data_IF_351857487435
#
_entry.id   IF_351857487435
#
_cell.length_a   1.000
_cell.length_b   1.000
_cell.length_c   1.000
_cell.angle_alpha   90.00
_cell.angle_beta   90.00
_cell.angle_gamma   90.00
#
_symmetry.space_group_name_H-M   'P 1'
#
loop_
_entity.id
_entity.type
_entity.pdbx_description
1 polymer ?
#
# COMPACT_ATOMS: atom_id res chain seq x y z
N UNK A 1 -7.78 50.22 7.30
CA UNK A 1 -8.77 48.78 8.04
C UNK A 1 -9.37 48.25 7.16
N UNK A 2 -8.79 46.68 6.99
CA UNK A 2 -7.91 45.70 7.90
C UNK A 2 -7.76 44.63 6.50
N UNK A 3 -6.32 43.78 5.88
CA UNK A 3 -6.66 42.91 5.13
C UNK A 3 -7.31 41.27 5.85
N UNK A 4 -8.59 40.96 5.24
CA UNK A 4 -9.29 40.07 5.52
C UNK A 4 -8.47 38.81 5.17
N UNK A 5 -8.02 38.08 6.17
CA UNK A 5 -6.58 36.54 5.99
C UNK A 5 -6.98 35.62 5.46
N UNK A 6 -6.58 35.77 4.54
CA UNK A 6 -5.82 34.06 3.52
C UNK A 6 -5.65 33.45 4.27
N UNK A 7 -7.28 32.63 5.50
CA UNK A 7 -6.17 31.47 5.53
C UNK A 7 -6.36 30.32 5.23
N UNK A 8 -5.28 29.86 5.29
CA UNK A 8 -4.47 28.56 5.02
C UNK A 8 -5.00 27.51 3.87
N UNK A 9 -4.43 27.67 2.72
CA UNK A 9 -4.47 26.97 1.60
C UNK A 9 -3.05 25.87 1.33
N UNK A 10 -1.99 26.37 2.15
CA UNK A 10 -0.46 26.25 2.06
C UNK A 10 -0.64 24.76 2.94
N UNK A 11 -1.39 24.38 3.75
CA UNK A 11 -1.83 23.14 4.26
C UNK A 11 -2.08 22.20 3.76
N UNK A 12 -3.41 22.48 2.75
CA UNK A 12 -4.19 21.47 1.84
C UNK A 12 -3.06 21.05 0.78
N UNK A 13 -2.63 22.13 0.66
CA UNK A 13 -1.27 21.71 -0.70
C UNK A 13 0.42 21.58 -0.21
N UNK A 14 0.34 21.08 1.26
CA UNK A 14 1.36 19.77 1.75
C UNK A 14 1.35 18.52 1.41
N UNK A 15 -0.55 18.64 1.58
CA UNK A 15 -0.92 16.68 1.46
C UNK A 15 -0.30 16.43 0.11
N UNK A 16 -0.40 17.40 -1.26
CA UNK A 16 -0.05 17.13 -2.42
C UNK A 16 1.44 16.53 -2.61
N UNK A 17 1.98 16.41 -1.61
CA UNK A 17 3.70 15.40 -1.73
C UNK A 17 3.34 13.91 -1.09
N UNK A 18 2.57 13.60 -0.64
CA UNK A 18 2.17 12.20 -0.29
C UNK A 18 3.05 11.17 -2.00
N UNK A 19 3.57 10.58 -1.99
CA UNK A 19 4.31 9.49 -3.00
C UNK A 19 3.61 9.29 -3.98
N UNK A 20 3.71 9.76 -5.44
CA UNK A 20 2.61 9.06 -6.20
C UNK A 20 1.89 7.94 -6.21
N UNK A 21 0.69 7.43 -5.84
CA UNK A 21 0.22 6.29 -5.92
C UNK A 21 -0.38 5.27 -4.69
N UNK A 22 0.33 5.98 -3.87
CA UNK A 22 -0.04 5.58 -2.48
C UNK A 22 -1.76 5.56 -2.21
N UNK A 23 -2.05 4.88 -1.26
CA UNK A 23 -3.56 4.42 -1.14
C UNK A 23 -4.01 5.31 0.60
N UNK A 24 -4.41 5.67 0.45
CA UNK A 24 -5.10 6.27 2.38
C UNK A 24 -5.88 5.23 2.82
N UNK A 25 -5.97 4.87 4.23
CA UNK A 25 -6.92 4.31 5.20
C UNK A 25 -7.11 5.33 6.30
N UNK A 26 -8.31 5.81 6.20
CA UNK A 26 -8.84 6.34 7.25
C UNK A 26 -9.70 5.26 8.11
N UNK A 27 -9.46 5.91 9.44
CA UNK A 27 -11.20 4.92 10.87
C UNK A 27 -11.34 6.71 11.25
N UNK A 28 -12.54 6.47 11.41
CA UNK A 28 -13.06 7.62 11.84
C UNK A 28 -12.78 9.08 11.91
N UNK A 29 -12.36 9.38 10.05
CA UNK A 29 -11.62 10.46 9.95
C UNK A 29 -10.15 10.45 10.01
N UNK A 30 -9.65 10.07 10.43
CA UNK A 30 -7.98 9.47 10.77
C UNK A 30 -7.56 8.89 10.07
N UNK A 31 -6.21 10.11 9.46
CA UNK A 31 -5.34 8.78 8.43
C UNK A 31 -4.67 7.62 9.68
N UNK A 32 -4.52 6.58 9.28
CA UNK A 32 -3.90 5.37 9.72
C UNK A 32 -2.98 4.98 8.80
N UNK A 33 -2.90 4.65 8.25
CA UNK A 33 -2.01 4.36 7.38
C UNK A 33 -1.99 4.78 5.86
N UNK A 34 -0.88 4.68 4.53
CA UNK A 34 -1.17 4.90 3.49
C UNK A 34 -0.74 3.23 3.07
N UNK A 35 -0.94 3.31 1.58
CA UNK A 35 -0.40 1.68 1.26
C UNK A 35 -0.38 1.61 -0.13
N UNK A 36 0.46 0.68 -0.68
CA UNK A 36 0.57 0.39 -2.16
C UNK A 36 0.76 -1.09 -2.42
N UNK A 37 1.28 -1.34 -3.94
CA UNK A 37 1.29 -2.87 -4.04
C UNK A 37 2.09 -2.66 -5.06
N UNK A 38 2.82 -3.91 -5.91
CA UNK A 38 3.27 -4.63 -6.70
C UNK A 38 2.54 -5.77 -6.76
N UNK A 39 3.36 -6.50 -7.96
CA UNK A 39 2.55 -8.05 -8.19
C UNK A 39 3.10 -8.56 -7.16
N UNK A 40 4.37 -8.55 -6.32
CA UNK A 40 5.20 -9.40 -4.96
C UNK A 40 4.75 -9.14 -3.79
N UNK A 41 4.79 -7.55 -4.17
CA UNK A 41 4.83 -6.58 -2.06
C UNK A 41 3.01 -6.00 -2.11
N UNK A 42 3.14 -6.25 -0.98
CA UNK A 42 2.10 -5.11 0.02
C UNK A 42 3.48 -3.92 0.61
N UNK A 43 3.07 -2.96 0.48
CA UNK A 43 3.94 -1.46 1.53
C UNK A 43 2.70 -0.75 2.32
N UNK A 44 2.99 -0.52 3.58
CA UNK A 44 1.88 -0.05 4.05
C UNK A 44 3.26 1.09 5.31
N UNK A 45 2.46 2.74 4.85
CA UNK A 45 3.05 3.66 5.84
C UNK A 45 2.45 4.08 6.66
N UNK A 46 2.81 4.22 7.89
CA UNK A 46 2.46 5.12 9.01
C UNK A 46 3.40 6.31 9.58
N UNK A 47 2.70 7.04 9.85
CA UNK A 47 3.74 7.83 10.68
C UNK A 47 3.89 8.07 12.45
N UNK A 48 4.47 6.99 12.71
CA UNK A 48 4.62 7.08 14.24
C UNK A 48 4.29 8.28 14.87
N UNK A 49 3.65 7.91 16.46
CA UNK A 49 3.91 8.85 17.07
C UNK A 49 5.00 9.85 17.43
N UNK A 50 5.09 11.19 17.85
CA UNK A 50 5.72 12.02 17.37
C UNK A 50 7.33 11.04 18.87
N UNK A 51 8.24 11.29 18.17
CA UNK A 51 9.22 10.71 19.23
C UNK A 51 9.14 9.23 19.70
N UNK A 52 8.65 8.59 18.95
CA UNK A 52 8.42 6.88 18.84
C UNK A 52 9.92 6.41 18.20
N UNK A 53 10.08 5.47 18.87
CA UNK A 53 11.73 4.88 18.08
C UNK A 53 11.35 3.41 18.14
N UNK A 54 12.12 2.44 17.51
CA UNK A 54 12.17 1.18 16.53
C UNK A 54 11.25 0.38 18.01
N UNK A 55 12.37 0.68 18.81
CA UNK A 55 12.34 -0.17 19.72
C UNK A 55 11.26 -0.41 20.85
N UNK A 56 9.97 1.06 20.85
CA UNK A 56 8.58 1.31 21.25
C UNK A 56 7.68 0.86 20.46
N UNK A 57 7.70 0.32 19.18
CA UNK A 57 6.78 -0.21 18.39
C UNK A 57 7.01 -1.70 18.61
N UNK A 58 5.34 -2.58 18.49
CA UNK A 58 5.56 -3.76 18.96
C UNK A 58 4.71 -3.59 17.61
N UNK A 59 5.14 -4.18 16.19
CA UNK A 59 5.19 -5.07 15.35
C UNK A 59 4.97 -6.48 14.63
N UNK A 60 3.54 -6.99 14.79
CA UNK A 60 4.04 -8.61 14.49
C UNK A 60 3.20 -8.94 12.72
N UNK A 61 4.07 -9.48 12.29
CA UNK A 61 3.66 -10.52 10.88
C UNK A 61 3.48 -11.65 11.08
N UNK A 62 2.33 -12.13 10.75
CA UNK A 62 1.76 -13.82 10.86
C UNK A 62 1.84 -13.90 8.90
N UNK A 63 1.37 -14.98 8.80
CA UNK A 63 0.63 -15.20 7.31
C UNK A 63 -0.69 -14.54 6.88
N UNK A 64 -1.41 -14.48 8.17
CA UNK A 64 -2.71 -13.85 7.72
C UNK A 64 -3.16 -12.49 8.48
N UNK A 65 -2.10 -12.03 9.29
CA UNK A 65 -2.53 -10.84 10.44
C UNK A 65 -1.25 -10.27 10.62
N UNK A 66 -1.79 -8.34 10.29
CA UNK A 66 -0.84 -7.52 10.74
C UNK A 66 -0.89 -7.00 12.27
N UNK A 67 -0.60 -6.48 12.85
CA UNK A 67 -0.44 -6.33 14.04
C UNK A 67 0.54 -5.13 14.36
N UNK A 68 -0.35 -3.58 14.62
CA UNK A 68 0.73 -2.39 14.34
C UNK A 68 0.04 -1.34 16.13
N UNK A 69 1.05 -1.69 16.74
CA UNK A 69 1.16 -0.97 18.13
C UNK A 69 2.25 0.02 18.88
N UNK A 70 2.33 0.17 20.00
CA UNK A 70 2.94 0.47 20.83
C UNK A 70 3.30 -0.52 21.90
N UNK A 71 4.29 -1.41 22.64
CA UNK A 71 4.94 -2.02 23.85
C UNK A 71 3.84 -1.24 24.63
N UNK A 72 3.71 -2.38 25.27
CA UNK A 72 2.83 -2.07 26.71
C UNK A 72 1.27 -1.31 26.98
N UNK A 73 0.65 -0.85 25.46
CA UNK A 73 -0.43 -0.26 25.07
C UNK A 73 -1.28 -1.08 24.11
N UNK A 74 -2.48 -0.60 23.94
CA UNK A 74 -3.77 -1.52 22.96
C UNK A 74 -2.81 -1.03 21.92
N UNK A 75 -2.87 -2.12 20.56
CA UNK A 75 -2.16 -1.85 19.22
C UNK A 75 -3.06 -1.00 18.67
N UNK A 76 -2.60 -0.15 17.92
CA UNK A 76 -3.04 1.09 17.11
C UNK A 76 -4.58 0.04 15.73
N UNK A 77 -3.96 -1.09 15.45
CA UNK A 77 -4.86 -1.97 14.83
C UNK A 77 -4.43 -3.45 14.71
N UNK A 78 -5.19 -4.63 14.96
CA UNK A 78 -5.08 -5.82 14.64
C UNK A 78 -5.99 -6.36 13.43
N UNK A 79 -5.27 -6.43 12.27
CA UNK A 79 -6.56 -7.03 11.20
C UNK A 79 -5.84 -7.83 10.29
N UNK A 80 -6.87 -8.86 9.81
CA UNK A 80 -6.42 -10.06 8.59
C UNK A 80 -5.58 -9.20 7.48
N UNK A 81 -4.60 -10.07 6.73
CA UNK A 81 -4.22 -9.03 5.45
C UNK A 81 -5.06 -9.67 4.25
N UNK A 82 -5.43 -9.15 3.35
CA UNK A 82 -5.89 -9.44 2.12
C UNK A 82 -6.21 -11.42 1.93
N UNK A 83 -4.51 -11.49 1.70
CA UNK A 83 -4.13 -12.66 1.60
C UNK A 83 -3.13 -12.88 2.30
N UNK A 84 -2.84 -14.33 1.89
CA UNK A 84 -1.65 -14.79 2.86
C UNK A 84 -0.17 -14.33 2.45
N UNK A 85 0.55 -13.29 3.37
CA UNK A 85 1.93 -13.16 2.96
C UNK A 85 3.22 -14.31 3.52
N UNK A 86 4.11 -14.10 2.98
CA UNK A 86 5.70 -15.27 3.31
C UNK A 86 6.22 -13.85 4.59
N UNK A 87 6.34 -14.79 5.47
CA UNK A 87 6.12 -13.76 6.72
C UNK A 87 7.69 -13.86 6.57
N UNK A 88 8.60 -14.73 6.50
CA UNK A 88 10.49 -14.79 6.17
C UNK A 88 10.80 -13.56 5.52
N UNK A 89 10.43 -13.02 4.40
CA UNK A 89 11.00 -11.91 3.59
C UNK A 89 10.27 -10.73 3.88
N UNK A 90 8.80 -10.56 4.76
CA UNK A 90 8.13 -9.63 5.19
C UNK A 90 9.15 -8.92 6.21
N UNK A 91 9.51 -7.62 6.48
CA UNK A 91 9.77 -6.55 7.13
C UNK A 91 9.35 -5.92 7.23
N UNK A 92 9.59 -4.57 8.34
CA UNK A 92 9.75 -3.74 8.63
C UNK A 92 10.74 -2.30 9.11
N UNK A 93 10.33 -1.27 9.45
CA UNK A 93 11.97 -0.34 9.22
C UNK A 93 10.92 0.94 9.32
N UNK A 94 11.99 2.30 10.14
CA UNK A 94 11.36 2.99 10.19
C UNK A 94 12.84 3.52 9.64
N UNK A 95 12.08 4.78 7.79
CA UNK A 95 12.76 5.52 7.93
C UNK A 95 12.25 6.45 7.65
N UNK A 96 13.18 7.63 7.52
CA UNK A 96 13.05 9.25 7.69
C UNK A 96 11.74 9.94 9.04
N UNK A 97 11.60 9.20 10.22
CA UNK A 97 10.73 8.92 11.05
C UNK A 97 9.09 8.29 10.69
N UNK A 98 8.77 7.74 9.40
CA UNK A 98 7.34 6.92 8.49
C UNK A 98 8.34 5.81 8.80
N UNK A 99 7.05 4.79 9.42
CA UNK A 99 7.42 3.64 9.59
C UNK A 99 6.96 3.23 8.61
N UNK A 100 7.56 1.91 7.63
CA UNK A 100 7.50 1.55 6.41
C UNK A 100 7.47 0.06 7.03
N UNK A 101 6.23 -0.79 6.50
CA UNK A 101 5.86 -2.26 6.43
C UNK A 101 5.97 -2.65 5.17
N UNK A 102 6.67 -4.00 5.26
CA UNK A 102 6.39 -4.59 3.69
C UNK A 102 6.06 -5.87 3.98
N UNK A 103 5.31 -6.53 3.19
CA UNK A 103 4.52 -7.82 3.39
C UNK A 103 4.85 -8.25 1.92
N UNK A 104 5.59 -9.34 1.67
CA UNK A 104 5.57 -10.29 0.42
C UNK A 104 4.17 -11.01 0.21
N UNK A 105 3.71 -11.59 -0.55
CA UNK A 105 3.07 -12.13 -0.94
C UNK A 105 2.90 -13.54 -1.20
N UNK A 106 2.13 -14.39 -0.73
CA UNK A 106 2.53 -15.79 -0.94
C UNK A 106 2.00 -16.38 -2.60
N UNK A 107 1.17 -15.45 -3.09
CA UNK A 107 0.72 -15.54 -4.62
C UNK A 107 1.04 -14.12 -5.32
N UNK A 108 2.00 -13.98 -5.86
CA UNK A 108 2.80 -13.15 -7.02
C UNK A 108 1.84 -13.11 -8.28
N UNK A 109 0.86 -11.68 -8.12
CA UNK A 109 0.29 -10.99 -9.04
C UNK A 109 -1.35 -10.71 -8.69
N UNK A 110 -1.59 -11.54 -7.72
CA UNK A 110 -2.82 -11.38 -7.13
C UNK A 110 -2.80 -9.88 -6.37
N UNK A 111 -3.72 -9.65 -7.17
CA UNK A 111 -4.85 -7.93 -6.99
C UNK A 111 -5.50 -8.06 -5.53
N UNK A 112 -4.82 -7.47 -4.56
CA UNK A 112 -5.21 -6.91 -3.04
C UNK A 112 -6.16 -5.74 -3.51
N UNK A 113 -7.33 -5.82 -3.00
CA UNK A 113 -7.76 -4.43 -3.28
C UNK A 113 -7.79 -3.64 -1.42
N UNK A 114 -7.02 -3.74 -0.67
CA UNK A 114 -6.88 -3.21 0.22
C UNK A 114 -5.74 -3.95 1.40
N UNK A 115 -4.95 -3.17 1.66
CA UNK A 115 -3.70 -3.81 2.52
C UNK A 115 -4.18 -5.21 3.52
N UNK A 116 -5.24 -4.69 4.22
CA UNK A 116 -6.08 -5.43 5.43
C UNK A 116 -7.28 -5.90 5.46
N UNK A 117 -8.09 -6.84 5.54
CA UNK A 117 -9.17 -7.31 5.50
C UNK A 117 -10.04 -6.24 6.18
N UNK A 118 -11.43 -5.65 5.80
CA UNK A 118 -12.35 -4.54 5.94
C UNK A 118 -11.61 -2.89 6.27
N UNK A 119 -10.52 -3.42 5.95
CA UNK A 119 -10.17 -1.69 5.67
C UNK A 119 -9.92 -0.62 4.16
N UNK A 120 -10.56 -1.87 3.73
CA UNK A 120 -10.91 -1.37 2.12
C UNK A 120 -12.12 -0.67 2.43
N UNK A 121 -12.29 0.47 1.99
CA UNK A 121 -13.74 0.90 1.69
C UNK A 121 -13.77 1.02 -0.20
N UNK A 122 -14.91 0.32 -0.11
CA UNK A 122 -15.53 -0.01 -1.51
C UNK A 122 -14.43 0.75 -2.72
N UNK A 123 -13.22 0.32 -2.89
CA UNK A 123 -12.79 1.12 -4.14
C UNK A 123 -13.66 0.89 -5.16
N UNK A 124 -13.82 2.33 -5.88
CA UNK A 124 -14.83 2.39 -6.80
C UNK A 124 -14.44 1.39 -8.22
N UNK A 125 -15.25 0.82 -8.89
CA UNK A 125 -14.61 -0.23 -9.89
C UNK A 125 -13.49 0.79 -11.07
N UNK A 126 -13.75 2.06 -10.81
CA UNK A 126 -12.93 2.52 -11.79
C UNK A 126 -11.44 2.37 -11.11
N UNK A 127 -11.29 2.59 -9.82
CA UNK A 127 -9.68 2.12 -8.52
C UNK A 127 -9.40 1.10 -9.18
N UNK A 128 -9.83 0.01 -9.18
CA UNK A 128 -10.06 -1.21 -9.07
C UNK A 128 -9.47 -1.73 -10.51
N UNK A 129 -9.97 -0.92 -11.61
CA UNK A 129 -9.62 -1.23 -12.89
C UNK A 129 -7.99 -0.40 -13.29
N UNK A 130 -7.72 0.82 -12.92
CA UNK A 130 -6.48 1.38 -12.53
C UNK A 130 -5.35 0.38 -12.01
N UNK A 131 -5.45 0.38 -10.36
CA UNK A 131 -4.79 -0.47 -10.32
C UNK A 131 -3.86 -1.98 -10.80
N UNK A 132 -5.40 -2.56 -11.81
CA UNK A 132 -5.09 -4.03 -11.97
C UNK A 132 -4.42 -3.50 -13.69
N UNK A 133 -5.01 -2.50 -14.15
CA UNK A 133 -4.40 -1.96 -15.28
C UNK A 133 -2.20 -2.14 -14.87
N UNK A 134 -2.18 -1.15 -13.88
CA UNK A 134 -0.60 -0.73 -13.33
C UNK A 134 0.18 -2.36 -13.30
N UNK A 135 -0.56 -3.37 -12.53
CA UNK A 135 -0.20 -4.21 -12.20
C UNK A 135 0.36 -5.52 -13.31
N UNK A 136 -0.76 -5.42 -14.34
CA UNK A 136 -0.84 -5.89 -16.01
C UNK A 136 0.70 -5.40 -16.29
N UNK A 137 0.47 -3.83 -16.42
CA UNK A 137 1.70 -3.20 -16.93
C UNK A 137 3.48 -3.64 -16.90
N UNK A 138 3.14 -3.56 -15.45
CA UNK A 138 4.12 -4.31 -14.29
C UNK A 138 4.80 -5.71 -14.96
N UNK A 139 3.50 -6.69 -14.77
CA UNK A 139 4.31 -7.94 -15.60
C UNK A 139 4.53 -7.71 -16.98
N UNK A 140 3.92 -7.18 -18.03
CA UNK A 140 4.56 -7.43 -19.35
C UNK A 140 5.73 -6.76 -19.56
N UNK A 141 6.24 -5.97 -18.60
CA UNK A 141 7.42 -5.45 -18.47
C UNK A 141 8.33 -6.33 -18.19
N UNK A 142 8.20 -6.77 -16.77
CA UNK A 142 9.15 -8.28 -16.12
C UNK A 142 9.00 -9.51 -17.35
N UNK A 143 8.22 -9.85 -17.84
CA UNK A 143 8.20 -10.91 -19.09
C UNK A 143 9.02 -10.31 -20.50
N UNK A 144 8.93 -8.84 -20.58
CA UNK A 144 9.74 -8.25 -21.96
C UNK A 144 11.30 -7.64 -21.82
N UNK A 145 11.63 -8.24 -20.72
CA UNK A 145 13.20 -7.51 -20.60
C UNK A 145 13.94 -7.31 -21.92
N UNK A 146 14.07 -5.43 -21.95
CA UNK A 146 14.04 -4.74 -23.50
C UNK A 146 13.90 -4.08 -24.12
N UNK A 147 12.30 -4.20 -23.54
CA UNK A 147 11.15 -3.12 -24.47
C UNK A 147 10.67 -2.24 -23.26
N UNK A 148 10.87 -1.00 -23.14
CA UNK A 148 10.09 0.12 -22.35
C UNK A 148 8.68 0.69 -22.49
N UNK A 149 8.03 -0.14 -21.72
CA UNK A 149 6.53 0.22 -21.48
C UNK A 149 6.61 1.24 -20.32
N UNK A 150 6.99 1.57 -19.92
CA UNK A 150 6.95 2.89 -19.00
C UNK A 150 5.90 4.03 -19.20
N UNK A 151 5.66 4.42 -20.30
CA UNK A 151 4.82 5.22 -21.15
C UNK A 151 3.60 4.91 -21.90
N UNK A 152 3.72 3.36 -21.90
CA UNK A 152 2.14 2.29 -22.38
C UNK A 152 0.85 2.44 -21.74
N UNK A 153 -0.27 2.74 -22.26
CA UNK A 153 -1.31 2.77 -21.80
C UNK A 153 -2.43 1.53 -22.46
N UNK A 154 -2.79 0.94 -21.47
CA UNK A 154 -3.63 -0.23 -21.65
C UNK A 154 -5.16 0.66 -22.01
N UNK A 155 -5.67 0.30 -22.86
CA UNK A 155 -6.75 0.40 -23.55
C UNK A 155 -7.77 -0.51 -23.70
N UNK A 156 -9.09 -0.24 -22.93
CA UNK A 156 -10.21 -1.28 -22.51
C UNK A 156 -9.77 -2.12 -21.02
N UNK A 157 -10.62 -3.25 -21.55
CA UNK A 157 -10.79 -4.13 -19.99
C UNK A 157 -9.51 -4.76 -19.55
N UNK A 158 -8.85 -4.41 -18.22
CA UNK A 158 -7.48 -5.06 -18.22
C UNK A 158 -7.97 -6.81 -17.46
N UNK A 159 -7.45 -7.86 -17.83
CA UNK A 159 -7.11 -8.93 -17.70
C UNK A 159 -6.78 -9.47 -16.52
N UNK A 160 -7.04 -10.22 -15.73
CA UNK A 160 -6.13 -10.40 -14.25
C UNK A 160 -4.59 -10.88 -14.57
N UNK A 161 -4.23 -10.18 -13.73
CA UNK A 161 -2.32 -10.27 -13.50
C UNK A 161 -1.91 -11.53 -13.13
N UNK A 162 -3.00 -12.23 -12.79
CA UNK A 162 -2.29 -13.73 -12.26
C UNK A 162 -2.44 -14.76 -13.19
N UNK A 163 -3.40 -14.58 -13.96
CA UNK A 163 -4.14 -15.60 -14.69
C UNK A 163 -3.98 -15.38 -16.46
N UNK A 164 -3.65 -14.33 -16.70
CA UNK A 164 -3.47 -13.87 -17.86
C UNK A 164 -1.91 -14.51 -18.76
N UNK A 165 -1.82 -14.45 -19.99
CA UNK A 165 -0.46 -15.73 -20.71
C UNK A 165 -0.51 -17.02 -20.02
N UNK A 166 -0.97 -17.63 -19.84
CA UNK A 166 -0.47 -18.71 -19.17
C UNK A 166 0.32 -18.80 -17.18
N UNK A 167 -0.58 -17.77 -17.15
CA UNK A 167 -0.62 -17.91 -15.43
C UNK A 167 1.64 -17.28 -14.93
N UNK A 168 1.11 -16.53 -13.64
CA UNK A 168 2.30 -16.49 -12.83
C UNK A 168 3.18 -17.73 -12.49
N UNK A 169 4.36 -18.06 -12.85
CA UNK A 169 5.30 -18.75 -12.35
C UNK A 169 5.91 -18.72 -11.27
N UNK A 170 6.28 -19.07 -10.50
CA UNK A 170 7.44 -19.02 -9.31
C UNK A 170 8.54 -19.18 -10.45
N UNK A 171 9.99 -18.98 -10.75
CA UNK A 171 10.89 -19.50 -11.16
C UNK A 171 11.76 -19.39 -9.87
#
# INVERSE_FOLDING_TARGET
MIPGGVGDMSLLKKAETSAKGRRPFYDQGRLVYEWEQSLDEVHLYLKPPEGAKAKDLDIKITPTTLTVGLKGKPPLFSAPTESTVNVDPSVWMIEDGELHILLVKMKKGEVWNAALKGHGGALDPFSQQEVQKKLMLERFQEENPGFDFSGATFSGNAPDPRTFMGGVSYK
#
